data_IF_384048763477
#
_entry.id   IF_384048763477
#
_cell.length_a   1.000
_cell.length_b   1.000
_cell.length_c   1.000
_cell.angle_alpha   90.00
_cell.angle_beta   90.00
_cell.angle_gamma   90.00
#
_symmetry.space_group_name_H-M   'P 1'
#
loop_
_entity.id
_entity.type
_entity.pdbx_description
1 polymer ?
#
# COMPACT_ATOMS: atom_id res chain seq x y z
N UNK A 1 10.81 -31.87 -5.55
CA UNK A 1 11.03 -30.09 -6.33
C UNK A 1 9.18 -30.68 -6.39
N UNK A 2 8.57 -30.22 -6.21
CA UNK A 2 6.91 -29.73 -7.02
C UNK A 2 7.49 -28.75 -8.09
N UNK A 3 7.13 -29.41 -9.55
CA UNK A 3 6.77 -28.41 -10.61
C UNK A 3 5.68 -27.71 -10.87
N UNK A 4 5.14 -26.97 -11.19
CA UNK A 4 4.36 -25.90 -11.05
C UNK A 4 4.52 -25.89 -12.72
N UNK A 5 3.38 -26.02 -14.04
CA UNK A 5 3.34 -26.00 -15.19
C UNK A 5 2.07 -24.37 -15.20
N UNK A 6 2.45 -23.72 -15.86
CA UNK A 6 1.59 -22.23 -16.34
C UNK A 6 1.76 -22.35 -18.05
N UNK A 7 0.21 -22.27 -18.69
CA UNK A 7 0.21 -22.24 -20.05
C UNK A 7 -0.37 -20.44 -19.83
N UNK A 8 -0.16 -20.06 -20.67
CA UNK A 8 -0.41 -18.37 -21.12
C UNK A 8 -0.86 -18.87 -22.76
N UNK A 9 -1.81 -18.30 -23.37
CA UNK A 9 -2.42 -18.12 -25.29
C UNK A 9 -2.41 -16.60 -24.68
N UNK A 10 -1.26 -16.02 -25.66
CA UNK A 10 -0.47 -15.20 -26.67
C UNK A 10 -1.13 -14.93 -28.05
N UNK A 11 -2.12 -13.68 -28.38
CA UNK A 11 -1.98 -13.15 -29.51
C UNK A 11 -0.52 -13.84 -30.26
N UNK A 12 -0.86 -14.68 -31.83
CA UNK A 12 0.26 -14.63 -32.81
C UNK A 12 1.32 -13.11 -32.69
N UNK A 13 0.34 -12.13 -33.34
CA UNK A 13 0.81 -10.66 -33.32
C UNK A 13 1.46 -10.50 -32.17
N UNK A 14 0.97 -10.70 -30.90
CA UNK A 14 2.25 -10.32 -29.57
C UNK A 14 2.76 -11.09 -29.22
N UNK A 15 3.22 -12.28 -29.77
CA UNK A 15 4.34 -13.48 -29.62
C UNK A 15 6.02 -12.91 -29.11
N UNK A 16 6.54 -12.21 -29.96
CA UNK A 16 7.67 -11.23 -30.27
C UNK A 16 7.74 -10.59 -29.03
N UNK A 17 7.04 -9.76 -28.54
CA UNK A 17 6.54 -8.88 -28.07
C UNK A 17 6.74 -8.96 -26.24
N UNK A 18 6.03 -10.53 -26.21
CA UNK A 18 5.41 -11.20 -24.77
C UNK A 18 7.37 -11.70 -24.33
N UNK A 19 8.35 -12.64 -25.67
CA UNK A 19 9.34 -12.95 -25.70
C UNK A 19 10.23 -12.13 -25.12
N UNK A 20 10.31 -11.11 -26.21
CA UNK A 20 11.22 -9.82 -25.40
C UNK A 20 11.34 -9.19 -23.57
N UNK A 21 9.98 -9.03 -23.29
CA UNK A 21 9.61 -8.94 -22.11
C UNK A 21 9.70 -10.46 -21.16
N UNK A 22 9.27 -10.97 -21.47
CA UNK A 22 9.91 -12.06 -20.46
C UNK A 22 11.47 -12.73 -20.36
N UNK A 23 12.36 -12.46 -21.42
CA UNK A 23 13.15 -12.43 -21.52
C UNK A 23 14.30 -11.16 -20.65
N UNK A 24 13.87 -10.19 -20.94
CA UNK A 24 14.16 -8.96 -19.96
C UNK A 24 14.14 -8.98 -18.76
N UNK A 25 12.57 -9.94 -18.32
CA UNK A 25 12.34 -10.09 -16.92
C UNK A 25 12.98 -11.20 -16.65
N UNK A 26 13.33 -12.15 -17.13
CA UNK A 26 14.50 -13.09 -16.48
C UNK A 26 16.08 -12.56 -16.79
N UNK A 27 16.29 -11.36 -17.37
CA UNK A 27 17.67 -10.99 -16.80
C UNK A 27 17.74 -10.03 -15.81
N UNK A 28 16.76 -9.89 -14.73
CA UNK A 28 16.30 -8.75 -14.19
C UNK A 28 16.65 -7.35 -13.73
N UNK A 29 16.33 -6.71 -15.53
CA UNK A 29 16.45 -5.67 -15.83
C UNK A 29 14.99 -5.14 -15.11
N UNK A 30 14.90 -3.65 -14.24
CA UNK A 30 13.41 -3.32 -13.53
C UNK A 30 13.22 -1.89 -14.28
N UNK A 31 13.39 -2.72 -16.06
CA UNK A 31 13.84 -1.67 -17.35
C UNK A 31 12.09 -1.11 -16.95
N UNK A 32 11.57 0.31 -17.07
CA UNK A 32 10.91 1.05 -17.05
C UNK A 32 9.25 0.64 -17.92
N UNK A 33 8.46 0.23 -17.12
CA UNK A 33 7.26 -0.08 -17.86
C UNK A 33 6.50 0.97 -19.00
N UNK A 34 6.69 1.15 -20.08
CA UNK A 34 6.39 2.03 -21.02
C UNK A 34 4.95 1.80 -21.00
N UNK A 35 4.24 2.78 -20.74
CA UNK A 35 2.58 3.13 -20.32
C UNK A 35 1.82 2.44 -21.64
N UNK A 36 0.99 1.39 -21.29
CA UNK A 36 0.33 0.82 -22.98
C UNK A 36 0.25 1.81 -23.50
N UNK A 37 0.71 2.18 -24.86
CA UNK A 37 -0.36 3.24 -25.83
C UNK A 37 -2.03 2.78 -26.11
N UNK A 38 -2.55 3.53 -25.44
CA UNK A 38 -3.91 3.35 -25.99
C UNK A 38 -4.05 4.13 -27.07
N UNK A 39 -3.28 3.02 -28.03
CA UNK A 39 -3.95 3.76 -29.48
C UNK A 39 -3.99 2.65 -31.00
N UNK A 40 -4.80 2.17 -30.66
CA UNK A 40 -5.26 1.45 -32.08
C UNK A 40 -7.01 1.22 -32.19
N UNK A 41 -7.25 2.30 -32.05
CA UNK A 41 -8.47 2.61 -32.93
C UNK A 41 -8.08 3.61 -34.45
N UNK A 42 -7.32 3.33 -35.25
CA UNK A 42 -7.03 3.49 -36.77
C UNK A 42 -7.95 4.34 -37.31
N UNK A 43 -8.36 5.93 -37.94
CA UNK A 43 -8.53 5.98 -39.18
C UNK A 43 -7.28 7.21 -39.11
N UNK A 44 -7.30 7.46 -40.89
CA UNK A 44 -5.98 7.83 -40.88
C UNK A 44 -5.63 9.62 -41.63
N UNK A 45 -4.45 9.82 -41.83
CA UNK A 45 -3.59 10.94 -42.70
C UNK A 45 -4.83 12.17 -42.91
N UNK A 46 -3.89 12.95 -42.69
CA UNK A 46 -3.16 14.11 -43.66
C UNK A 46 -1.93 14.65 -42.83
N UNK A 47 -0.79 14.80 -44.15
CA UNK A 47 0.28 15.22 -43.42
C UNK A 47 0.76 16.71 -43.32
N UNK A 48 1.89 17.00 -42.91
CA UNK A 48 2.39 18.48 -43.33
C UNK A 48 3.49 18.72 -42.27
N UNK A 49 4.99 18.61 -42.84
CA UNK A 49 5.90 18.77 -42.28
C UNK A 49 6.67 19.96 -40.58
N UNK A 50 7.77 19.85 -40.56
CA UNK A 50 8.91 19.93 -40.61
C UNK A 50 10.20 20.87 -39.79
N UNK A 51 10.80 20.21 -39.25
CA UNK A 51 12.18 20.65 -39.03
C UNK A 51 12.19 22.14 -37.87
N UNK A 52 13.29 21.81 -37.48
CA UNK A 52 14.56 21.61 -36.73
C UNK A 52 15.20 22.48 -35.60
N UNK A 53 16.22 22.15 -34.98
CA UNK A 53 17.14 22.60 -34.19
C UNK A 53 17.13 23.90 -33.43
N UNK A 54 17.50 23.91 -32.56
CA UNK A 54 19.07 24.30 -31.59
C UNK A 54 19.69 24.81 -31.05
N UNK A 55 19.85 25.34 -29.86
CA UNK A 55 21.33 25.71 -28.82
C UNK A 55 20.93 26.99 -28.18
N UNK A 56 21.56 26.91 -27.43
CA UNK A 56 21.31 27.74 -25.82
C UNK A 56 22.44 29.08 -26.10
N UNK A 57 22.05 29.75 -24.97
CA UNK A 57 23.29 30.65 -24.18
C UNK A 57 22.73 31.38 -23.27
N UNK A 58 22.76 32.08 -22.18
CA UNK A 58 24.30 32.28 -21.44
C UNK A 58 24.10 33.06 -20.09
N UNK A 59 25.08 33.23 -19.47
CA UNK A 59 25.75 34.47 -18.24
C UNK A 59 25.05 34.21 -16.41
N UNK A 60 26.51 34.30 -16.31
CA UNK A 60 27.06 34.45 -14.82
C UNK A 60 27.14 36.32 -14.59
N UNK A 61 27.62 36.77 -13.83
CA UNK A 61 28.87 36.86 -13.07
C UNK A 61 28.85 37.02 -11.54
N UNK A 62 29.93 36.83 -11.43
CA UNK A 62 30.68 36.50 -10.02
C UNK A 62 30.40 37.51 -8.77
N UNK A 63 30.53 37.23 -7.08
CA UNK A 63 31.87 37.28 -6.41
C UNK A 63 31.29 38.85 -5.60
N UNK A 64 32.14 39.41 -4.52
CA UNK A 64 33.03 37.92 -3.20
C UNK A 64 32.74 38.51 -1.51
N UNK A 65 33.26 37.45 -1.04
CA UNK A 65 33.91 38.24 0.25
C UNK A 65 33.03 37.90 1.32
N UNK A 66 33.32 37.69 2.70
CA UNK A 66 34.74 37.38 3.72
C UNK A 66 34.68 36.49 4.98
N UNK A 67 35.34 35.74 5.35
CA UNK A 67 36.20 35.96 7.07
C UNK A 67 35.00 35.28 8.62
N UNK A 68 35.46 34.22 8.34
CA UNK A 68 36.45 33.88 9.42
C UNK A 68 36.21 34.49 11.20
N UNK A 69 35.99 33.34 12.33
CA UNK A 69 36.13 33.13 13.49
C UNK A 69 36.18 31.97 13.96
N UNK A 70 36.69 31.05 14.46
CA UNK A 70 37.74 30.90 15.53
C UNK A 70 37.01 30.97 16.82
N UNK A 71 37.22 30.32 18.04
CA UNK A 71 37.46 29.84 19.07
C UNK A 71 37.06 28.21 19.54
N UNK A 72 38.36 27.68 19.40
CA UNK A 72 39.35 26.96 20.43
C UNK A 72 38.84 27.56 22.47
N UNK A 73 38.32 26.54 22.79
CA UNK A 73 38.98 26.30 24.12
C UNK A 73 38.04 24.71 24.82
N UNK A 74 38.61 23.90 24.97
CA UNK A 74 39.48 22.75 26.45
C UNK A 74 38.65 23.51 27.68
N UNK A 75 38.19 22.82 28.40
CA UNK A 75 39.11 21.54 28.97
C UNK A 75 38.62 20.32 29.90
N UNK A 76 39.00 19.32 29.62
CA UNK A 76 38.94 18.18 31.34
C UNK A 76 38.29 18.02 32.14
N UNK A 77 38.15 16.72 32.25
CA UNK A 77 38.09 15.80 33.48
C UNK A 77 36.98 15.43 34.19
N UNK A 78 36.90 13.67 34.40
CA UNK A 78 37.08 12.92 35.55
C UNK A 78 35.77 11.91 35.63
N UNK A 79 35.55 10.38 35.77
CA UNK A 79 35.46 9.84 35.86
C UNK A 79 35.32 9.69 37.65
N UNK A 80 33.95 9.37 37.85
CA UNK A 80 34.12 8.21 38.84
C UNK A 80 32.21 7.64 39.44
N UNK A 81 32.39 6.13 39.45
CA UNK A 81 31.45 5.21 39.67
C UNK A 81 31.34 5.22 41.23
N UNK A 82 30.29 4.86 41.52
CA UNK A 82 29.84 4.21 42.94
C UNK A 82 28.34 4.50 43.60
N UNK A 83 27.53 3.29 43.12
CA UNK A 83 26.46 2.58 43.84
C UNK A 83 25.05 3.97 44.67
N UNK A 84 23.73 3.61 44.52
CA UNK A 84 22.87 2.56 44.43
C UNK A 84 21.69 2.97 44.40
N UNK A 85 20.77 1.63 43.81
CA UNK A 85 19.39 1.80 42.87
C UNK A 85 17.87 2.52 43.68
N UNK A 86 16.91 3.48 43.17
CA UNK A 86 15.72 3.33 43.84
C UNK A 86 14.95 2.45 42.86
N UNK A 87 14.43 1.36 43.87
CA UNK A 87 13.20 0.68 43.47
C UNK A 87 12.31 1.65 42.16
N UNK A 88 11.68 0.20 41.48
CA UNK A 88 10.52 0.84 40.25
C UNK A 88 9.68 1.74 40.74
N UNK A 89 9.54 2.75 40.48
CA UNK A 89 8.47 3.33 40.61
C UNK A 89 7.59 3.05 39.12
N UNK A 90 6.36 2.10 39.32
CA UNK A 90 5.57 1.89 38.28
C UNK A 90 4.86 3.09 37.32
N UNK A 91 5.06 3.40 36.46
CA UNK A 91 4.50 4.35 35.82
C UNK A 91 3.37 4.05 35.25
N UNK A 92 2.27 4.52 35.70
CA UNK A 92 1.20 4.92 35.40
C UNK A 92 1.36 5.44 34.06
N UNK A 93 0.71 4.62 32.71
CA UNK A 93 0.53 4.68 31.62
C UNK A 93 -0.01 5.72 31.16
N UNK A 94 1.08 6.92 31.59
CA UNK A 94 0.62 8.39 30.73
C UNK A 94 0.22 8.18 28.69
N UNK A 95 -1.04 7.56 28.28
CA UNK A 95 -1.80 7.99 27.02
C UNK A 95 -1.06 9.61 26.68
N UNK A 96 0.31 9.60 27.03
CA UNK A 96 0.81 10.88 25.87
C UNK A 96 0.10 10.89 24.66
N UNK A 97 -0.51 11.55 23.70
CA UNK A 97 -1.36 11.48 22.82
C UNK A 97 0.02 11.57 21.47
N UNK A 98 -0.06 10.15 21.10
CA UNK A 98 0.72 9.85 20.30
C UNK A 98 0.58 10.87 19.20
N UNK A 99 1.39 12.32 18.63
CA UNK A 99 0.91 12.63 17.54
C UNK A 99 1.06 11.41 16.32
N UNK A 100 0.17 11.14 15.70
CA UNK A 100 0.00 10.56 14.52
C UNK A 100 1.69 10.77 13.61
N UNK A 101 2.75 9.82 13.28
CA UNK A 101 3.59 9.98 12.67
C UNK A 101 3.19 10.32 10.85
N UNK A 102 4.03 10.81 10.17
CA UNK A 102 3.44 11.20 8.27
C UNK A 102 3.17 9.71 8.17
N UNK A 103 4.01 8.81 8.37
CA UNK A 103 3.60 7.50 7.90
C UNK A 103 1.90 6.78 8.67
N UNK A 104 1.67 7.54 9.30
CA UNK A 104 -0.01 7.02 10.18
C UNK A 104 -0.92 7.48 9.82
N UNK A 105 -0.31 9.29 9.04
CA UNK A 105 -1.62 9.90 8.67
C UNK A 105 -1.39 9.39 6.73
N UNK A 106 -0.44 9.22 6.21
CA UNK A 106 -0.26 8.46 4.78
C UNK A 106 -1.03 7.22 4.50
N UNK A 107 -1.07 6.47 5.61
CA UNK A 107 -2.03 5.13 5.51
C UNK A 107 -3.24 5.67 5.61
N UNK A 108 -3.84 6.26 6.52
CA UNK A 108 -5.01 6.56 6.57
C UNK A 108 -5.66 7.72 5.84
N UNK A 109 -4.74 8.36 5.18
CA UNK A 109 -5.71 8.90 3.51
C UNK A 109 -5.70 7.82 2.54
N UNK A 110 -4.54 6.66 2.39
CA UNK A 110 -4.41 5.83 1.56
C UNK A 110 -6.03 4.95 1.88
N UNK A 111 -6.19 4.78 2.95
CA UNK A 111 -7.52 3.87 3.53
C UNK A 111 -8.49 4.50 2.86
N UNK A 112 -8.62 5.92 3.48
CA UNK A 112 -9.69 6.72 3.03
C UNK A 112 -9.78 6.90 1.39
N UNK A 113 -9.32 7.16 0.78
CA UNK A 113 -9.42 7.09 -0.85
C UNK A 113 -9.32 5.37 -1.38
N UNK A 114 -9.11 4.57 -0.48
CA UNK A 114 -9.43 2.73 -1.07
C UNK A 114 -11.13 2.93 -0.84
N UNK A 115 -11.76 3.47 1.05
CA UNK A 115 -12.84 3.27 1.13
C UNK A 115 -14.08 4.08 0.08
N UNK A 116 -13.80 5.36 0.01
CA UNK A 116 -14.87 6.15 -0.88
C UNK A 116 -14.62 5.55 -2.22
N UNK A 117 -13.87 4.63 -2.78
CA UNK A 117 -13.73 3.84 -4.01
C UNK A 117 -14.41 2.72 -4.22
N UNK A 118 -14.89 2.03 -3.06
CA UNK A 118 -15.47 0.60 -2.67
C UNK A 118 -16.88 1.19 -2.92
N UNK A 119 -17.68 0.06 -3.50
CA UNK A 119 -19.28 -0.05 -3.85
C UNK A 119 -19.66 -0.31 -2.71
N UNK A 120 -21.04 0.05 -2.58
CA UNK A 120 -22.04 -0.43 -1.21
C UNK A 120 -21.88 -1.91 -0.77
N UNK A 121 -21.78 -2.64 -1.66
CA UNK A 121 -21.75 -4.18 -1.30
C UNK A 121 -20.37 -4.33 -0.71
N UNK A 122 -18.92 -4.05 -1.04
CA UNK A 122 -18.16 -4.22 -0.72
C UNK A 122 -17.87 -3.34 0.50
N UNK A 123 -18.47 -2.23 0.80
CA UNK A 123 -17.98 -1.68 2.15
C UNK A 123 -19.06 -2.49 3.50
N UNK A 124 -20.11 -2.95 3.00
CA UNK A 124 -20.84 -3.73 3.87
C UNK A 124 -20.39 -4.81 4.13
N UNK A 125 -19.98 -5.24 3.59
CA UNK A 125 -18.60 -6.67 3.84
C UNK A 125 -17.43 -6.87 4.42
N UNK A 126 -16.58 -5.49 4.01
CA UNK A 126 -15.50 -4.56 5.07
C UNK A 126 -15.68 -4.04 6.51
N UNK A 127 -16.85 -3.55 6.26
CA UNK A 127 -17.94 -3.60 7.94
C UNK A 127 -18.08 -4.70 8.45
N UNK A 128 -18.22 -5.68 8.29
CA UNK A 128 -18.47 -7.12 8.68
C UNK A 128 -16.93 -7.22 9.19
N UNK A 129 -16.16 -7.17 8.59
CA UNK A 129 -14.74 -7.96 8.51
C UNK A 129 -14.06 -7.05 9.87
N UNK A 130 -14.45 -5.90 9.67
CA UNK A 130 -14.03 -4.41 10.90
C UNK A 130 -14.34 -5.07 12.55
N UNK A 131 -15.98 -5.08 12.41
CA UNK A 131 -16.72 -5.56 13.35
C UNK A 131 -16.13 -7.17 13.73
N UNK A 132 -15.87 -8.34 13.26
CA UNK A 132 -15.46 -9.47 13.74
C UNK A 132 -14.13 -9.36 13.92
N UNK A 133 -12.96 -8.02 13.77
CA UNK A 133 -11.46 -8.05 13.90
C UNK A 133 -11.43 -8.78 15.56
N UNK A 134 -10.21 -9.17 15.64
CA UNK A 134 -9.55 -9.92 15.00
C UNK A 134 -9.85 -11.30 14.69
N UNK A 135 -10.84 -11.50 14.70
CA UNK A 135 -11.47 -13.07 14.32
C UNK A 135 -12.03 -12.90 12.70
N UNK A 136 -12.13 -14.18 12.30
CA UNK A 136 -13.13 -14.24 10.85
C UNK A 136 -14.48 -14.67 10.96
N UNK A 137 -14.74 -14.10 9.91
CA UNK A 137 -16.60 -14.70 9.85
C UNK A 137 -16.85 -15.93 8.86
N UNK A 138 -17.55 -16.76 8.80
CA UNK A 138 -18.21 -17.90 8.41
C UNK A 138 -18.81 -17.47 7.17
N UNK A 139 -18.65 -18.25 5.90
CA UNK A 139 -18.93 -17.86 4.63
C UNK A 139 -20.88 -17.92 4.56
N UNK A 140 -21.33 -18.80 5.33
CA UNK A 140 -22.90 -18.64 5.54
C UNK A 140 -23.05 -17.35 6.56
N UNK A 141 -22.08 -16.81 7.79
CA UNK A 141 -22.73 -16.21 8.15
C UNK A 141 -22.63 -14.95 7.66
N UNK A 142 -21.63 -14.76 6.77
CA UNK A 142 -21.49 -13.35 5.75
C UNK A 142 -22.99 -13.29 4.65
N UNK A 143 -23.22 -14.45 4.09
CA UNK A 143 -24.11 -14.55 3.34
C UNK A 143 -25.42 -14.16 4.29
N UNK A 144 -25.67 -14.45 5.00
CA UNK A 144 -27.07 -14.23 6.23
C UNK A 144 -27.00 -12.85 6.68
N UNK A 145 -25.87 -12.26 6.92
CA UNK A 145 -26.08 -10.87 7.53
C UNK A 145 -25.75 -10.13 6.49
N UNK A 146 -25.62 -9.71 5.16
CA UNK A 146 -25.82 -9.52 4.41
C UNK A 146 -27.01 -9.77 2.75
N UNK A 147 -27.83 -11.01 3.15
CA UNK A 147 -28.71 -11.20 2.00
C UNK A 147 -27.97 -11.71 1.15
N UNK A 148 -27.09 -12.21 1.05
CA UNK A 148 -26.58 -12.36 -0.24
C UNK A 148 -26.94 -13.90 -0.94
N UNK A 149 -26.75 -14.17 -2.55
CA UNK A 149 -27.07 -15.28 -2.89
C UNK A 149 -26.54 -16.40 -2.26
N UNK A 150 -25.18 -16.48 -2.06
CA UNK A 150 -24.78 -17.40 -1.58
C UNK A 150 -23.30 -17.23 -1.54
N UNK A 151 -22.63 -18.08 -1.10
CA UNK A 151 -21.30 -18.00 -0.75
C UNK A 151 -20.12 -18.05 -2.10
N UNK A 152 -20.87 -18.62 -3.02
CA UNK A 152 -19.98 -18.17 -4.11
C UNK A 152 -19.72 -17.04 -4.65
N UNK A 153 -21.02 -16.06 -4.03
CA UNK A 153 -20.42 -14.82 -4.90
C UNK A 153 -19.77 -14.47 -3.76
N UNK A 154 -19.04 -14.36 -2.60
CA UNK A 154 -18.06 -13.31 -1.82
C UNK A 154 -16.69 -13.45 -2.35
N UNK A 155 -16.25 -14.36 -3.55
CA UNK A 155 -14.99 -14.28 -3.64
C UNK A 155 -15.18 -13.27 -4.67
N UNK A 156 -16.32 -13.05 -5.65
CA UNK A 156 -16.36 -12.01 -6.70
C UNK A 156 -16.65 -10.51 -6.14
N UNK A 157 -17.02 -10.63 -4.85
CA UNK A 157 -17.06 -9.03 -4.59
C UNK A 157 -15.54 -8.90 -3.80
N UNK A 158 -15.11 -9.52 -3.47
CA UNK A 158 -14.13 -9.46 -2.83
C UNK A 158 -12.50 -9.44 -3.86
N UNK A 159 -12.94 -9.63 -5.26
CA UNK A 159 -11.93 -9.55 -6.38
C UNK A 159 -11.38 -8.51 -6.59
N UNK A 160 -12.50 -7.16 -6.73
CA UNK A 160 -12.09 -6.12 -6.88
C UNK A 160 -11.36 -4.77 -5.72
N UNK A 161 -12.16 -4.90 -4.39
CA UNK A 161 -11.34 -4.41 -3.35
C UNK A 161 -9.91 -4.88 -3.43
N UNK A 162 -9.25 -5.18 -3.52
CA UNK A 162 -7.86 -5.51 -4.00
C UNK A 162 -6.91 -4.80 -4.42
N UNK A 163 -7.90 -4.74 -6.29
CA UNK A 163 -6.98 -3.88 -6.96
C UNK A 163 -7.61 -2.16 -6.73
N UNK A 164 -8.44 -1.77 -6.09
CA UNK A 164 -8.97 -0.94 -5.85
C UNK A 164 -7.68 0.35 -4.49
N UNK A 165 -7.38 -0.88 -3.80
CA UNK A 165 -6.49 -0.32 -2.56
C UNK A 165 -5.10 -0.33 -3.09
N UNK A 166 -4.43 -0.98 -4.33
CA UNK A 166 -3.46 -1.01 -5.28
C UNK A 166 -3.11 0.57 -5.72
N UNK A 167 -4.48 1.07 -6.64
CA UNK A 167 -4.97 2.73 -6.74
C UNK A 167 -4.65 3.32 -5.33
N UNK A 168 -4.96 3.32 -4.59
CA UNK A 168 -4.95 4.12 -3.92
C UNK A 168 -3.61 4.05 -2.82
N UNK A 169 -3.04 3.43 -3.11
CA UNK A 169 -1.31 3.23 -2.71
C UNK A 169 -1.83 2.41 -1.14
N UNK A 170 -2.88 2.25 -0.93
CA UNK A 170 -3.32 1.37 0.36
C UNK A 170 -2.95 -0.30 0.49
N UNK A 171 -2.54 -0.97 1.90
CA UNK A 171 -1.95 -1.98 1.81
C UNK A 171 -3.20 -2.77 2.42
N UNK A 172 -3.80 -3.49 1.40
CA UNK A 172 -5.10 -3.94 1.62
C UNK A 172 -5.14 -5.61 2.60
N UNK A 173 -5.52 -5.41 3.60
CA UNK A 173 -5.20 -6.85 4.18
C UNK A 173 -6.30 -7.39 4.71
N UNK A 174 -6.44 -8.23 4.25
CA UNK A 174 -7.42 -9.50 4.26
C UNK A 174 -6.95 -11.16 4.44
N UNK A 175 -7.61 -11.81 5.02
CA UNK A 175 -7.17 -13.12 5.11
C UNK A 175 -8.97 -14.41 4.61
N UNK A 176 -8.12 -15.63 4.08
CA UNK A 176 -9.10 -16.86 3.74
C UNK A 176 -8.61 -17.58 4.13
N UNK A 177 -9.31 -18.46 5.32
CA UNK A 177 -8.88 -19.97 5.54
C UNK A 177 -10.08 -20.92 5.51
N UNK A 178 -9.85 -21.83 5.42
CA UNK A 178 -10.69 -23.17 5.68
C UNK A 178 -10.82 -23.77 7.58
N UNK A 179 -11.95 -23.34 7.73
CA UNK A 179 -11.65 -24.61 9.23
C UNK A 179 -11.48 -25.96 9.26
N UNK A 180 -11.51 -26.54 9.96
CA UNK A 180 -11.54 -28.12 10.01
C UNK A 180 -12.39 -28.89 9.65
N UNK A 181 -13.93 -28.19 9.36
CA UNK A 181 -15.01 -28.80 8.67
C UNK A 181 -14.95 -28.54 7.16
N UNK A 182 -13.61 -27.82 6.81
CA UNK A 182 -13.24 -27.39 5.64
C UNK A 182 -14.64 -26.14 5.03
N UNK A 183 -15.06 -25.29 5.54
CA UNK A 183 -15.89 -24.25 5.62
C UNK A 183 -14.82 -23.06 5.62
N UNK A 184 -15.22 -22.40 4.57
CA UNK A 184 -14.51 -21.08 4.03
C UNK A 184 -14.60 -19.55 5.12
N UNK A 185 -13.92 -19.43 5.73
CA UNK A 185 -13.61 -18.11 6.84
C UNK A 185 -12.71 -17.03 6.21
N UNK A 186 -13.74 -16.09 6.60
CA UNK A 186 -12.89 -14.50 5.64
C UNK A 186 -13.08 -12.97 7.11
N UNK A 187 -11.85 -12.78 7.11
CA UNK A 187 -11.50 -11.40 7.94
C UNK A 187 -10.49 -10.46 7.44
N UNK A 188 -10.13 -9.34 8.66
CA UNK A 188 -8.82 -8.98 8.64
C UNK A 188 -7.92 -9.88 8.95
N UNK A 189 -6.57 -9.29 8.49
CA UNK A 189 -5.27 -9.80 9.01
C UNK A 189 -4.23 -8.94 10.03
N UNK A 190 -3.46 -9.70 10.58
CA UNK A 190 -2.14 -8.74 10.56
C UNK A 190 -1.44 -8.41 9.54
N UNK A 191 -1.04 -7.11 9.65
CA UNK A 191 -0.07 -6.35 8.71
C UNK A 191 1.13 -6.01 9.66
N UNK A 192 2.05 -7.31 9.61
CA UNK A 192 3.43 -7.13 10.00
C UNK A 192 4.37 -6.28 9.26
N UNK A 193 3.72 -6.04 8.20
CA UNK A 193 4.69 -4.90 7.29
C UNK A 193 4.87 -3.32 7.53
N UNK A 194 3.84 -3.19 8.40
CA UNK A 194 3.78 -1.69 9.09
C UNK A 194 3.43 -2.04 10.62
N UNK A 195 4.06 -3.22 11.31
CA UNK A 195 3.57 -3.60 12.97
C UNK A 195 2.43 -3.47 12.83
N UNK A 196 0.79 -3.59 12.70
CA UNK A 196 0.09 -3.05 13.02
C UNK A 196 -1.04 -4.68 12.97
N UNK A 197 -1.78 -4.46 14.12
CA UNK A 197 -2.49 -5.70 14.82
C UNK A 197 -4.01 -5.77 13.80
N UNK A 198 -4.87 -6.86 13.30
CA UNK A 198 -5.62 -6.60 12.86
C UNK A 198 -6.36 -5.92 13.77
N UNK A 199 -6.82 -5.66 14.80
CA UNK A 199 -7.88 -4.68 15.67
C UNK A 199 -7.53 -3.63 15.31
N UNK A 200 -6.20 -2.89 15.29
CA UNK A 200 -5.50 -1.59 14.98
C UNK A 200 -5.77 -1.41 13.76
N UNK A 201 -5.88 -2.26 12.58
CA UNK A 201 -6.47 -2.31 11.48
C UNK A 201 -7.51 -1.81 11.01
N UNK A 202 -8.45 -2.76 11.88
CA UNK A 202 -10.01 -2.35 11.86
C UNK A 202 -10.21 -0.57 12.38
N UNK A 203 -9.79 -0.32 13.08
CA UNK A 203 -9.83 0.93 13.83
C UNK A 203 -9.52 1.99 12.54
N UNK A 204 -8.11 1.76 12.53
CA UNK A 204 -8.10 2.75 10.98
C UNK A 204 -9.46 2.78 10.10
N UNK A 205 -9.44 1.58 9.49
CA UNK A 205 -10.78 1.47 8.98
C UNK A 205 -11.70 2.28 9.27
N UNK A 206 -12.39 1.66 10.23
CA UNK A 206 -13.55 2.55 10.90
C UNK A 206 -13.23 4.20 11.20
N UNK A 207 -11.96 4.49 11.36
CA UNK A 207 -11.61 6.09 11.08
C UNK A 207 -12.11 6.22 9.92
N UNK A 208 -11.51 5.54 8.59
CA UNK A 208 -11.45 6.40 7.49
C UNK A 208 -13.25 6.41 6.76
N UNK A 209 -13.52 5.34 7.58
CA UNK A 209 -15.34 5.15 7.28
C UNK A 209 -16.02 6.16 7.83
N UNK A 210 -15.27 6.59 8.80
CA UNK A 210 -16.19 7.79 9.55
C UNK A 210 -16.06 8.88 9.21
N UNK A 211 -14.61 9.45 8.47
CA UNK A 211 -14.45 10.24 7.54
C UNK A 211 -14.83 10.45 6.01
N UNK A 212 -15.45 9.49 5.62
CA UNK A 212 -15.88 9.53 4.03
C UNK A 212 -17.67 9.57 4.24
N UNK A 213 -18.33 8.76 5.14
CA UNK A 213 -20.01 9.04 6.03
C UNK A 213 -19.99 9.73 6.54
N UNK A 214 -19.93 10.26 7.69
CA UNK A 214 -20.02 11.10 8.30
C UNK A 214 -19.53 12.43 7.99
#
# INVERSE_FOLDING_TARGET
MVMHEVKVLVPEDRLADFYTRFGTWLAGSDAAWPKANDNVRKKPATEGGALAETRPAASAPQSPGGERAVNRSMDEAKQASDRTPPVPENPRRSVAAIRPTSSDQDLLDGAIEWWRSLKRNERDIFTLFMDAAPNTLGASEIVAALGLKSERVIPGVLAWPRRKAARAGFPLAWKFEHDADGKAHYGLRNMPEVSMSATEYATLLREAKRKVEG
#
